data_IF_297923458729
#
_entry.id   IF_297923458729
#
_cell.length_a   1.000
_cell.length_b   1.000
_cell.length_c   1.000
_cell.angle_alpha   90.00
_cell.angle_beta   90.00
_cell.angle_gamma   90.00
#
_symmetry.space_group_name_H-M   'P 1'
#
loop_
_entity.id
_entity.type
_entity.pdbx_description
1 polymer ?
#
# COMPACT_ATOMS: atom_id res chain seq x y z
N UNK A 1 67.88 -14.08 -5.41
CA UNK A 1 68.00 -12.88 -5.62
C UNK A 1 66.81 -12.33 -4.20
N UNK A 2 67.40 -10.56 -4.07
CA UNK A 2 66.90 -10.59 -2.70
C UNK A 2 65.90 -9.34 -3.29
N UNK A 3 64.72 -9.38 -2.16
CA UNK A 3 62.97 -8.93 -2.16
C UNK A 3 63.38 -7.81 -2.06
N UNK A 4 62.28 -6.38 -2.44
CA UNK A 4 61.91 -5.82 -1.99
C UNK A 4 62.18 -5.36 -0.38
N UNK A 5 61.40 -6.71 0.62
CA UNK A 5 60.96 -6.08 1.76
C UNK A 5 62.84 -6.24 2.24
N UNK A 6 63.43 -7.27 1.70
CA UNK A 6 65.04 -7.36 2.70
C UNK A 6 65.58 -6.23 2.21
N UNK A 7 65.44 -6.08 1.30
CA UNK A 7 65.98 -4.48 0.54
C UNK A 7 66.18 -3.35 1.71
N UNK A 8 64.81 -3.27 2.14
CA UNK A 8 64.19 -2.26 2.53
C UNK A 8 64.37 -2.26 3.68
N UNK A 9 64.54 -3.54 4.47
CA UNK A 9 65.37 -3.45 6.04
C UNK A 9 66.71 -3.67 6.30
N UNK A 10 67.39 -3.98 4.93
CA UNK A 10 68.92 -4.04 5.14
C UNK A 10 69.45 -1.97 5.31
N UNK A 11 68.51 -1.67 4.38
CA UNK A 11 69.06 -0.90 4.50
C UNK A 11 68.95 0.47 5.31
N UNK A 12 67.24 0.32 5.69
CA UNK A 12 67.23 0.65 6.96
C UNK A 12 67.98 0.23 8.33
N UNK A 13 67.97 -0.78 8.66
CA UNK A 13 69.26 -1.17 9.79
C UNK A 13 70.77 -0.21 9.43
N UNK A 14 71.34 -0.71 7.83
CA UNK A 14 72.40 0.26 7.53
C UNK A 14 72.30 1.91 8.20
N UNK A 15 71.23 2.55 7.95
CA UNK A 15 71.00 3.73 8.29
C UNK A 15 70.44 4.04 9.88
N UNK A 16 70.55 3.05 10.56
CA UNK A 16 70.19 2.76 12.27
C UNK A 16 68.64 2.98 12.46
N UNK A 17 68.03 3.16 11.30
CA UNK A 17 66.52 3.72 12.01
C UNK A 17 65.76 2.69 12.63
N UNK A 18 64.87 3.00 13.56
CA UNK A 18 63.47 1.80 14.13
C UNK A 18 62.74 2.08 13.51
N UNK A 19 61.70 1.48 13.38
CA UNK A 19 60.64 1.28 12.63
C UNK A 19 59.75 2.42 13.08
N UNK A 20 59.83 2.65 14.15
CA UNK A 20 58.87 4.14 14.96
C UNK A 20 59.64 5.67 13.91
N UNK A 21 61.10 5.24 13.67
CA UNK A 21 61.86 6.64 13.05
C UNK A 21 61.21 6.85 11.75
N UNK A 22 61.04 5.99 10.99
CA UNK A 22 60.81 5.65 9.81
C UNK A 22 59.14 5.81 9.67
N UNK A 23 57.86 5.89 10.81
CA UNK A 23 56.58 6.04 10.68
C UNK A 23 56.50 7.64 10.87
N UNK A 24 57.76 7.78 11.78
CA UNK A 24 57.49 9.19 11.89
C UNK A 24 58.28 10.03 11.02
N UNK A 25 58.80 9.93 9.92
CA UNK A 25 59.36 10.92 8.85
C UNK A 25 58.37 10.47 7.61
N UNK A 26 58.22 9.13 7.49
CA UNK A 26 57.48 8.86 6.69
C UNK A 26 55.72 8.91 6.51
N UNK A 27 54.95 9.00 7.48
CA UNK A 27 53.99 8.84 8.11
C UNK A 27 53.09 7.66 7.48
N UNK A 28 54.22 6.69 7.31
CA UNK A 28 53.73 4.85 7.34
C UNK A 28 53.67 4.10 8.36
N UNK A 29 52.32 3.58 8.99
CA UNK A 29 52.29 3.09 10.30
C UNK A 29 53.25 1.67 10.19
N UNK A 30 53.80 2.08 11.38
CA UNK A 30 54.84 0.65 11.51
C UNK A 30 54.84 -0.83 11.10
N UNK A 31 53.22 -0.97 11.40
CA UNK A 31 52.59 -2.32 11.04
C UNK A 31 53.27 -2.21 9.46
N UNK A 32 52.69 -1.56 8.66
CA UNK A 32 52.85 -1.58 7.06
C UNK A 32 54.43 -1.54 6.88
N UNK A 33 55.30 -0.80 7.42
CA UNK A 33 56.74 -0.99 7.28
C UNK A 33 57.08 -2.24 7.71
N UNK A 34 56.45 -2.89 8.71
CA UNK A 34 57.20 -4.52 9.15
C UNK A 34 56.34 -5.77 8.04
N UNK A 35 54.99 -5.03 7.44
CA UNK A 35 54.73 -6.04 6.71
C UNK A 35 55.68 -6.17 5.14
N UNK A 36 56.01 -5.05 4.88
CA UNK A 36 56.51 -4.24 3.56
C UNK A 36 57.78 -5.51 3.78
N UNK A 37 58.95 -5.28 4.40
CA UNK A 37 59.96 -5.60 4.95
C UNK A 37 60.06 -7.83 5.68
N UNK A 38 58.91 -7.86 5.75
CA UNK A 38 58.84 -9.28 5.80
C UNK A 38 57.75 -9.56 4.66
N UNK A 39 57.47 -8.68 3.67
CA UNK A 39 56.76 -9.26 2.20
C UNK A 39 55.32 -9.97 3.08
N UNK A 40 54.85 -9.39 3.71
CA UNK A 40 53.74 -10.24 4.08
C UNK A 40 52.32 -9.09 3.60
N UNK A 41 52.57 -9.51 2.32
CA UNK A 41 51.55 -8.80 1.54
C UNK A 41 49.78 -8.56 1.61
N UNK A 42 49.53 -10.01 2.25
CA UNK A 42 48.28 -9.53 2.74
C UNK A 42 47.73 -8.71 3.63
N UNK A 43 48.77 -8.00 4.82
CA UNK A 43 48.69 -7.50 5.29
C UNK A 43 48.22 -5.86 4.99
N UNK A 44 48.48 -5.52 3.58
CA UNK A 44 49.09 -4.49 3.34
C UNK A 44 47.93 -3.78 2.82
N UNK A 45 47.45 -2.67 1.88
CA UNK A 45 46.81 -2.00 1.05
C UNK A 45 47.06 -2.25 0.13
N UNK A 46 45.58 -2.01 -0.89
CA UNK A 46 46.09 -1.94 -2.24
C UNK A 46 46.95 -1.87 -3.25
N UNK A 47 47.34 -2.80 -4.40
CA UNK A 47 48.86 -2.05 -5.02
C UNK A 47 49.36 -0.89 -5.20
N UNK A 48 48.44 0.11 -5.90
CA UNK A 48 49.02 1.39 -5.47
C UNK A 48 49.19 2.19 -4.52
N UNK A 49 48.88 1.93 -3.41
CA UNK A 49 48.80 2.55 -2.22
C UNK A 49 50.44 1.61 -1.37
N UNK A 50 50.24 0.48 -1.71
CA UNK A 50 51.89 -0.10 -1.39
C UNK A 50 52.81 0.64 -2.21
N UNK A 51 52.80 0.66 -3.96
CA UNK A 51 53.58 1.17 -4.52
C UNK A 51 53.68 3.05 -3.73
N UNK A 52 53.27 3.82 -3.50
CA UNK A 52 53.60 4.94 -2.38
C UNK A 52 54.31 4.54 -1.35
N UNK A 53 54.02 3.83 -0.83
CA UNK A 53 54.60 3.23 0.58
C UNK A 53 56.08 3.75 0.31
N UNK A 54 56.46 2.82 -0.88
CA UNK A 54 57.76 2.02 -1.36
C UNK A 54 58.20 3.07 -1.53
N UNK A 55 57.66 4.33 -2.68
CA UNK A 55 58.49 5.17 -3.33
C UNK A 55 58.62 6.29 -1.98
N UNK A 56 58.12 6.20 -0.78
CA UNK A 56 58.32 7.52 0.07
C UNK A 56 59.29 6.64 1.53
N UNK A 57 59.14 5.39 1.34
CA UNK A 57 60.39 4.49 2.13
C UNK A 57 61.85 4.99 1.14
N UNK A 58 62.34 5.09 -0.38
CA UNK A 58 63.08 5.24 -0.70
C UNK A 58 64.40 6.28 -0.42
N UNK A 59 63.26 7.56 0.37
CA UNK A 59 64.08 8.77 0.28
C UNK A 59 64.77 8.80 1.87
N UNK A 60 64.05 8.40 2.94
CA UNK A 60 65.35 8.67 4.03
C UNK A 60 65.95 7.21 3.88
N UNK A 61 65.88 5.97 2.94
CA UNK A 61 66.82 5.01 2.63
C UNK A 61 67.82 5.11 2.10
N UNK A 62 68.16 6.28 1.14
CA UNK A 62 68.58 6.68 0.04
C UNK A 62 68.95 5.24 -0.75
N UNK A 63 67.42 5.23 -0.99
CA UNK A 63 67.60 3.93 -2.26
C UNK A 63 66.81 4.83 -3.62
N UNK A 64 67.49 3.97 -4.82
CA UNK A 64 66.53 4.72 -6.32
C UNK A 64 65.37 4.22 -6.10
N UNK A 65 64.14 5.48 -6.53
CA UNK A 65 62.95 5.08 -6.79
C UNK A 65 62.73 4.61 -7.53
N UNK A 66 62.88 4.19 -8.82
CA UNK A 66 62.59 3.75 -9.79
C UNK A 66 62.91 2.51 -9.81
N UNK A 67 64.30 1.96 -9.32
CA UNK A 67 64.88 0.24 -9.18
C UNK A 67 63.91 -0.13 -8.44
N UNK A 68 63.74 0.28 -6.96
CA UNK A 68 62.76 -0.25 -5.87
C UNK A 68 61.38 -0.62 -6.20
N UNK A 69 61.04 0.84 -6.85
CA UNK A 69 59.57 0.00 -7.74
C UNK A 69 59.41 -1.05 -8.92
N UNK A 70 60.65 -1.04 -9.53
CA UNK A 70 60.66 -2.17 -9.78
C UNK A 70 60.86 -3.70 -10.09
N UNK A 71 61.74 -3.44 -8.64
CA UNK A 71 61.36 -4.35 -7.93
C UNK A 71 60.20 -5.00 -7.01
N UNK A 72 59.07 -4.04 -6.73
CA UNK A 72 58.31 -4.32 -5.88
C UNK A 72 57.20 -4.91 -7.20
N UNK A 73 57.17 -4.85 -8.24
CA UNK A 73 56.80 -5.20 -9.42
C UNK A 73 56.78 -6.49 -9.80
N UNK A 74 57.85 -6.99 -9.34
CA UNK A 74 58.90 -8.01 -9.82
C UNK A 74 58.00 -9.47 -8.00
N UNK A 75 58.14 -8.47 -7.33
CA UNK A 75 57.74 -9.23 -6.07
C UNK A 75 56.18 -9.46 -5.45
N UNK A 76 55.93 -8.46 -5.51
CA UNK A 76 53.95 -8.21 -5.25
C UNK A 76 53.84 -9.08 -6.26
N UNK A 77 52.68 -10.20 -5.36
CA UNK A 77 51.88 -11.57 -6.22
C UNK A 77 50.94 -10.79 -6.47
N UNK A 78 50.34 -11.40 -7.77
CA UNK A 78 49.26 -10.33 -8.31
C UNK A 78 47.90 -10.80 -7.86
N UNK A 79 47.23 -9.92 -6.96
CA UNK A 79 46.54 -9.64 -6.26
C UNK A 79 45.16 -9.98 -7.34
N UNK A 80 44.52 -11.16 -7.75
CA UNK A 80 42.66 -11.09 -8.34
C UNK A 80 42.56 -10.37 -8.05
N UNK A 81 41.75 -8.77 -8.48
CA UNK A 81 41.14 -8.16 -8.13
C UNK A 81 39.48 -8.37 -8.08
N UNK A 82 39.71 -9.25 -7.15
CA UNK A 82 37.82 -9.77 -6.58
C UNK A 82 36.84 -8.58 -7.22
N UNK A 83 36.11 -8.93 -8.03
CA UNK A 83 35.41 -8.29 -8.73
C UNK A 83 34.72 -7.04 -8.01
N UNK A 84 35.61 -5.94 -7.47
CA UNK A 84 35.06 -4.24 -6.85
C UNK A 84 34.07 -3.69 -8.09
N UNK A 85 33.28 -4.46 -8.76
CA UNK A 85 32.66 -4.07 -9.89
C UNK A 85 30.63 -3.72 -8.60
N UNK A 86 31.04 -2.92 -7.59
CA UNK A 86 29.55 -2.69 -7.33
C UNK A 86 28.48 -2.79 -7.96
N UNK A 87 27.91 -3.76 -8.48
CA UNK A 87 27.24 -3.71 -9.38
C UNK A 87 26.03 -2.67 -8.05
N UNK A 88 25.71 -1.58 -9.04
CA UNK A 88 24.82 -0.85 -8.46
C UNK A 88 23.39 -1.30 -7.80
N UNK A 89 23.24 -1.81 -6.59
CA UNK A 89 21.77 -2.16 -6.06
C UNK A 89 20.70 -1.23 -6.68
N UNK A 90 20.16 -1.03 -7.78
CA UNK A 90 19.12 -0.18 -8.02
C UNK A 90 17.94 -0.72 -7.23
N UNK A 91 17.73 -0.41 -6.18
CA UNK A 91 16.43 -0.90 -5.48
C UNK A 91 15.26 0.52 -5.96
N UNK A 92 14.87 -0.29 -7.06
CA UNK A 92 14.04 0.60 -7.64
C UNK A 92 12.69 1.06 -6.59
N UNK A 93 12.73 2.18 -6.18
CA UNK A 93 11.96 3.19 -5.18
C UNK A 93 11.15 3.20 -6.17
N UNK A 94 9.98 3.24 -5.98
CA UNK A 94 8.66 3.78 -6.68
C UNK A 94 8.61 5.43 -6.94
N UNK A 95 8.93 5.46 -8.28
CA UNK A 95 8.47 6.54 -8.49
C UNK A 95 7.44 7.12 -9.27
N UNK A 96 6.48 7.97 -8.59
CA UNK A 96 5.43 8.44 -8.40
C UNK A 96 5.68 9.25 -9.69
N UNK A 97 4.75 9.50 -11.28
CA UNK A 97 4.89 9.91 -12.19
C UNK A 97 3.50 10.87 -11.95
N UNK A 98 3.66 12.06 -12.57
CA UNK A 98 2.18 13.09 -12.78
C UNK A 98 1.32 12.00 -13.87
N UNK A 99 1.70 11.14 -14.62
CA UNK A 99 0.76 10.52 -15.37
C UNK A 99 0.01 9.95 -14.49
N UNK A 100 0.02 9.22 -13.96
CA UNK A 100 0.26 7.93 -12.67
C UNK A 100 -0.90 9.12 -11.91
N UNK A 101 -0.97 10.20 -11.39
CA UNK A 101 -1.97 10.54 -10.55
C UNK A 101 -2.84 11.00 -11.60
N UNK A 102 -2.91 11.22 -12.51
CA UNK A 102 -4.09 11.64 -13.51
C UNK A 102 -4.46 10.45 -13.64
N UNK A 103 -4.51 9.12 -13.86
CA UNK A 103 -4.99 7.83 -13.86
C UNK A 103 -5.33 7.45 -13.22
N UNK A 104 -5.15 7.77 -11.92
CA UNK A 104 -5.50 7.17 -10.24
C UNK A 104 -6.82 8.32 -10.09
N UNK A 105 -6.47 9.86 -10.47
CA UNK A 105 -7.72 10.73 -10.02
C UNK A 105 -9.28 10.57 -11.09
N UNK A 106 -8.82 9.98 -12.16
CA UNK A 106 -9.58 10.04 -13.58
C UNK A 106 -10.82 8.52 -13.03
N UNK A 107 -9.78 7.40 -12.17
CA UNK A 107 -10.44 6.00 -12.08
C UNK A 107 -11.21 6.41 -10.74
N UNK A 108 -10.66 7.43 -10.13
CA UNK A 108 -11.45 6.96 -8.57
C UNK A 108 -13.02 8.74 -9.07
N UNK A 109 -12.80 9.34 -9.78
CA UNK A 109 -14.06 10.02 -10.35
C UNK A 109 -14.80 9.21 -11.04
N UNK A 110 -14.65 8.09 -11.67
CA UNK A 110 -15.10 7.40 -12.47
C UNK A 110 -16.30 6.47 -11.64
N UNK A 111 -15.35 5.69 -10.45
CA UNK A 111 -15.88 5.33 -9.37
C UNK A 111 -16.79 5.80 -8.33
N UNK A 112 -16.38 6.83 -8.25
CA UNK A 112 -17.71 7.85 -7.11
C UNK A 112 -18.95 7.75 -8.03
N UNK A 113 -18.82 8.38 -9.78
CA UNK A 113 -19.64 8.76 -10.24
C UNK A 113 -20.88 7.37 -10.64
N UNK A 114 -20.15 6.14 -10.73
CA UNK A 114 -20.83 5.02 -10.77
C UNK A 114 -21.27 4.33 -9.60
N UNK A 115 -20.78 5.15 -8.40
CA UNK A 115 -21.26 4.53 -6.72
C UNK A 115 -22.39 5.47 -6.99
N UNK A 116 -22.60 6.87 -7.42
CA UNK A 116 -23.59 7.87 -6.87
C UNK A 116 -24.85 7.13 -7.86
N UNK A 117 -24.35 6.15 -9.13
CA UNK A 117 -25.71 6.64 -10.22
C UNK A 117 -26.07 5.26 -9.41
N UNK A 118 -25.38 3.66 -9.21
CA UNK A 118 -25.88 3.03 -8.60
C UNK A 118 -26.82 3.09 -7.23
N UNK A 119 -26.13 4.18 -6.62
CA UNK A 119 -27.01 4.14 -5.31
C UNK A 119 -28.16 5.06 -5.97
N UNK A 120 -28.28 5.97 -6.91
CA UNK A 120 -29.17 6.67 -7.29
C UNK A 120 -30.40 5.52 -7.65
N UNK A 121 -30.16 4.50 -8.15
CA UNK A 121 -30.54 3.81 -8.99
C UNK A 121 -31.33 2.58 -8.14
N UNK A 122 -30.91 2.35 -7.11
CA UNK A 122 -31.11 1.56 -6.09
C UNK A 122 -32.28 2.29 -5.40
N UNK A 123 -32.29 3.70 -5.10
CA UNK A 123 -33.06 3.77 -4.58
C UNK A 123 -34.30 4.20 -5.36
N UNK A 124 -34.37 4.39 -6.86
CA UNK A 124 -35.68 4.18 -7.29
C UNK A 124 -36.14 3.05 -7.73
N UNK A 125 -35.42 2.26 -7.40
CA UNK A 125 -35.81 0.81 -7.88
C UNK A 125 -36.53 -0.15 -6.51
N UNK A 126 -35.59 0.45 -5.49
CA UNK A 126 -36.50 -0.10 -4.02
C UNK A 126 -38.36 0.45 -4.23
N UNK A 127 -38.47 -1.09 -3.48
CA UNK A 127 -40.02 -1.39 -2.77
C UNK A 127 -40.53 -0.34 -1.98
N UNK A 128 -41.55 0.37 -1.98
CA UNK A 128 -42.24 1.59 -1.20
C UNK A 128 -42.58 1.07 -0.09
N UNK A 129 -41.93 1.94 0.59
CA UNK A 129 -42.03 1.50 2.39
C UNK A 129 -43.27 1.59 2.60
N UNK A 130 -44.51 0.58 3.42
CA UNK A 130 -45.98 0.06 3.85
C UNK A 130 -45.49 0.49 4.87
N UNK A 131 -46.02 1.00 6.15
CA UNK A 131 -46.79 1.08 7.42
C UNK A 131 -48.12 1.41 7.62
N UNK A 132 -49.01 -0.43 7.95
CA UNK A 132 -50.16 -0.08 8.05
C UNK A 132 -50.90 0.33 9.33
N UNK A 133 -51.37 1.63 9.82
CA UNK A 133 -51.99 1.97 11.33
C UNK A 133 -52.91 1.22 11.33
N UNK A 134 -54.12 1.04 10.37
CA UNK A 134 -55.16 0.30 10.59
C UNK A 134 -55.79 -0.51 9.34
N UNK A 135 -55.96 -1.40 9.10
CA UNK A 135 -56.26 -1.83 10.78
C UNK A 135 -55.25 -2.27 11.93
N UNK A 136 -55.43 -2.72 12.60
CA UNK A 136 -54.66 -3.84 13.75
C UNK A 136 -54.88 -5.25 13.59
N UNK A 137 -53.42 -6.01 13.30
CA UNK A 137 -53.67 -7.12 13.79
C UNK A 137 -54.38 -8.37 14.09
N UNK A 138 -55.79 -8.87 14.17
CA UNK A 138 -56.67 -9.39 14.94
C UNK A 138 -58.00 -8.24 14.62
N UNK A 139 -57.92 -7.46 14.42
CA UNK A 139 -59.01 -6.02 15.12
C UNK A 139 -60.16 -6.86 14.86
N UNK A 140 -61.29 -6.43 15.71
CA UNK A 140 -62.74 -7.15 15.70
C UNK A 140 -63.45 -6.23 14.93
N UNK A 141 -63.75 -6.81 13.80
CA UNK A 141 -64.93 -5.29 13.07
C UNK A 141 -66.24 -6.15 13.04
N UNK A 142 -66.98 -4.74 13.13
CA UNK A 142 -68.63 -5.01 13.82
C UNK A 142 -69.37 -4.29 12.38
N UNK A 143 -68.85 -3.63 11.22
CA UNK A 143 -69.54 -2.57 10.68
C UNK A 143 -68.95 -3.31 8.92
N UNK A 144 -70.09 -3.52 7.93
CA UNK A 144 -69.58 -4.01 6.55
C UNK A 144 -68.58 -2.93 5.96
N UNK A 145 -68.20 -1.75 6.32
CA UNK A 145 -66.59 -0.97 5.98
C UNK A 145 -65.58 -0.63 6.95
N UNK A 146 -64.77 -0.96 6.58
CA UNK A 146 -63.29 -1.21 7.30
C UNK A 146 -62.57 0.27 7.34
N UNK A 147 -62.30 1.09 7.83
CA UNK A 147 -61.29 2.20 7.64
C UNK A 147 -59.89 1.63 7.41
N UNK A 148 -58.95 1.73 6.75
CA UNK A 148 -57.59 1.73 5.96
C UNK A 148 -57.09 2.94 6.06
N UNK A 149 -55.74 2.63 7.07
CA UNK A 149 -55.01 4.30 6.97
C UNK A 149 -53.53 3.74 7.15
N UNK A 150 -52.20 4.31 7.16
CA UNK A 150 -51.07 4.08 6.88
C UNK A 150 -50.42 5.07 6.15
N UNK A 151 -49.13 4.73 6.15
CA UNK A 151 -48.30 5.57 5.36
C UNK A 151 -46.85 4.70 4.51
N UNK A 152 -47.09 5.18 3.35
CA UNK A 152 -46.45 4.79 2.13
C UNK A 152 -45.36 5.42 1.33
N UNK A 153 -44.49 5.41 0.91
CA UNK A 153 -43.86 6.59 -0.03
C UNK A 153 -44.74 7.45 -0.96
N UNK A 154 -44.27 8.76 -0.84
CA UNK A 154 -45.13 9.71 -1.44
C UNK A 154 -45.38 9.48 -3.55
N UNK A 155 -46.55 9.16 -4.19
CA UNK A 155 -46.54 9.02 -5.46
C UNK A 155 -47.21 7.39 -5.42
N UNK A 156 -46.75 6.65 -4.60
CA UNK A 156 -47.26 5.58 -4.63
C UNK A 156 -48.94 4.95 -4.66
N UNK A 157 -48.97 3.95 -4.93
CA UNK A 157 -50.78 3.58 -5.51
C UNK A 157 -50.51 2.60 -4.23
N UNK A 158 -52.14 2.73 -3.49
CA UNK A 158 -52.67 1.83 -2.60
C UNK A 158 -53.52 1.13 -3.03
N UNK A 159 -53.54 -0.48 -3.04
CA UNK A 159 -54.32 -1.27 -3.47
C UNK A 159 -54.49 -1.81 -2.11
N UNK A 160 -56.21 -2.12 -1.89
CA UNK A 160 -56.64 -3.16 -0.70
C UNK A 160 -57.69 -3.77 -0.92
N UNK A 161 -57.18 -5.11 -1.89
CA UNK A 161 -58.70 -6.16 -1.29
C UNK A 161 -59.35 -5.76 -2.93
N UNK A 162 -58.55 -5.59 -3.94
CA UNK A 162 -58.72 -5.05 -5.22
C UNK A 162 -59.26 -3.66 -5.52
N UNK A 163 -59.42 -2.62 -4.50
CA UNK A 163 -60.24 -1.23 -4.41
C UNK A 163 -58.53 -0.22 -4.06
N UNK A 164 -58.83 0.70 -4.74
CA UNK A 164 -57.60 1.74 -4.87
C UNK A 164 -57.69 2.65 -3.68
N UNK A 165 -57.02 3.10 -2.97
CA UNK A 165 -57.04 4.26 -2.18
C UNK A 165 -55.89 5.18 -2.72
N UNK A 166 -55.98 6.87 -2.53
CA UNK A 166 -55.39 7.55 -2.76
C UNK A 166 -54.89 7.80 -1.62
N UNK A 167 -53.33 7.83 -1.90
CA UNK A 167 -52.40 8.77 -1.49
C UNK A 167 -51.77 10.27 -1.36
N UNK A 168 -51.64 10.95 -0.33
CA UNK A 168 -51.73 12.68 -0.64
C UNK A 168 -49.98 12.37 -0.93
N UNK A 169 -49.61 13.85 -0.84
CA UNK A 169 -48.03 14.42 -1.08
C UNK A 169 -47.28 13.98 0.29
N UNK A 170 -48.13 13.90 1.10
CA UNK A 170 -46.95 13.42 2.32
C UNK A 170 -46.71 12.02 2.49
N UNK A 171 -47.44 10.75 1.65
CA UNK A 171 -47.52 9.59 1.47
C UNK A 171 -48.70 8.67 2.28
N UNK A 172 -49.32 9.91 3.33
CA UNK A 172 -50.29 9.29 4.39
C UNK A 172 -51.94 8.59 3.24
N UNK A 173 -52.20 7.54 3.42
CA UNK A 173 -53.27 7.32 2.87
C UNK A 173 -54.83 6.83 3.92
N UNK A 174 -55.52 7.42 3.43
CA UNK A 174 -56.75 7.29 4.24
C UNK A 174 -57.78 6.78 3.63
N UNK A 175 -58.91 5.84 3.94
CA UNK A 175 -60.14 5.43 3.40
C UNK A 175 -60.73 3.87 3.74
N UNK A 176 -62.38 4.08 3.38
CA UNK A 176 -62.54 2.93 3.49
C UNK A 176 -63.02 2.04 2.46
N UNK A 177 -62.89 0.53 3.18
CA UNK A 177 -63.44 -0.15 2.09
C UNK A 177 -64.52 -1.30 2.58
N UNK A 178 -65.38 -1.66 1.69
CA UNK A 178 -66.37 -2.83 1.87
C UNK A 178 -65.93 -4.31 2.57
N UNK A 179 -66.00 -4.21 3.07
CA UNK A 179 -65.85 -6.13 3.52
C UNK A 179 -66.92 -6.93 3.51
N UNK A 180 -66.68 -8.28 3.67
CA UNK A 180 -67.72 -9.17 3.16
C UNK A 180 -67.89 -10.04 4.48
N UNK A 181 -68.66 -10.95 4.45
CA UNK A 181 -68.88 -12.09 5.94
C UNK A 181 -67.79 -13.37 5.51
N UNK A 182 -66.92 -13.15 4.64
CA UNK A 182 -66.32 -14.55 4.03
C UNK A 182 -64.51 -13.55 4.06
N UNK A 183 -64.64 -12.30 3.86
CA UNK A 183 -63.38 -11.42 4.03
C UNK A 183 -62.47 -11.69 5.90
N UNK A 184 -61.96 -12.54 5.80
CA UNK A 184 -60.40 -12.90 7.00
C UNK A 184 -59.26 -12.62 7.15
N UNK A 185 -59.11 -12.03 5.90
CA UNK A 185 -57.82 -11.29 5.88
C UNK A 185 -57.49 -9.90 4.72
N UNK A 186 -57.14 -9.18 5.19
CA UNK A 186 -56.67 -7.36 4.27
C UNK A 186 -55.48 -7.56 3.84
N UNK A 187 -55.07 -7.74 2.36
CA UNK A 187 -54.42 -7.89 1.60
C UNK A 187 -54.22 -6.19 1.42
N UNK A 188 -53.17 -5.65 1.75
CA UNK A 188 -52.87 -4.26 1.74
C UNK A 188 -51.67 -4.06 0.82
N UNK A 189 -51.52 -3.69 -0.73
CA UNK A 189 -50.29 -3.42 -1.53
C UNK A 189 -50.01 -2.29 -2.01
N UNK A 190 -48.92 -1.74 -1.59
CA UNK A 190 -48.10 -0.42 -1.67
C UNK A 190 -47.29 -0.82 -3.22
N UNK A 191 -47.60 0.24 -4.25
CA UNK A 191 -46.84 0.19 -5.70
C UNK A 191 -46.57 1.40 -5.66
N UNK A 192 -45.08 1.37 -6.12
CA UNK A 192 -44.45 2.53 -6.95
C UNK A 192 -44.43 3.03 -7.67
N UNK A 193 -44.27 3.95 -8.30
CA UNK A 193 -44.25 4.22 -9.95
C UNK A 193 -43.39 3.74 -11.07
N UNK A 194 -42.62 2.71 -10.07
CA UNK A 194 -41.17 1.87 -10.89
C UNK A 194 -41.86 0.59 -10.58
N UNK A 195 -42.93 0.02 -10.23
CA UNK A 195 -44.09 -1.20 -10.17
C UNK A 195 -42.98 -2.20 -9.17
N UNK A 196 -42.46 -1.87 -8.61
CA UNK A 196 -41.97 -2.42 -7.17
C UNK A 196 -43.16 -2.42 -5.99
N UNK A 197 -43.54 -3.53 -5.41
CA UNK A 197 -44.30 -3.65 -4.27
C UNK A 197 -44.04 -4.31 -3.01
N UNK A 198 -44.77 -3.78 -2.27
CA UNK A 198 -44.34 -3.85 -0.68
C UNK A 198 -46.12 -4.40 -0.35
N UNK A 199 -46.25 -5.76 0.28
CA UNK A 199 -47.86 -6.33 0.62
C UNK A 199 -47.80 -6.64 2.41
N UNK A 200 -48.79 -6.27 2.87
CA UNK A 200 -48.83 -6.59 4.22
C UNK A 200 -50.61 -6.94 4.27
N UNK A 201 -50.54 -7.67 4.94
CA UNK A 201 -51.56 -8.68 5.20
C UNK A 201 -52.44 -8.17 6.23
N UNK A 202 -53.60 -8.35 7.17
CA UNK A 202 -54.06 -7.78 8.22
C UNK A 202 -54.93 -8.74 8.47
N UNK A 203 -54.92 -9.64 9.45
CA UNK A 203 -55.82 -10.69 9.74
C UNK A 203 -57.20 -9.74 10.68
N UNK A 204 -58.67 -10.01 10.27
CA UNK A 204 -59.41 -9.56 10.80
C UNK A 204 -60.37 -10.66 11.69
N UNK A 205 -61.15 -9.86 12.71
CA UNK A 205 -62.24 -10.91 13.05
C UNK A 205 -63.50 -10.16 13.18
N UNK A 206 -64.59 -11.05 12.04
CA UNK A 206 -65.85 -10.04 11.98
C UNK A 206 -66.89 -11.07 13.44
N UNK A 207 -67.44 -9.63 13.40
CA UNK A 207 -68.66 -9.74 14.19
C UNK A 207 -69.59 -8.71 13.60
N UNK A 208 -70.20 -8.93 12.94
CA UNK A 208 -71.28 -8.15 11.93
C UNK A 208 -72.18 -8.20 12.55
N UNK A 209 -72.87 -7.12 13.19
CA UNK A 209 -74.44 -6.91 14.03
C UNK A 209 -75.32 -6.84 13.24
#
# INVERSE_FOLDING_TARGET
MKTVGKILREARLKKGYTLEDLERETKIKKHFISAIEYSQWEKLPEFPVVTGFIKNLSFPLDLDKNQIVSILRRDYPPKRISEVNPKPEIKKKFRWNPKFTFVLFSVVLILVSLGYLFFQYAKFTSPPNLVVTNPQDGEIVKERTLEVKGKTDPESTIVVNNQSIIVNDTGAFQGEIEISEVTKDIEIIARSRSGKETIIHRKINLELK
#
